data_IF_785428632281
#
_entry.id   IF_785428632281
#
_cell.length_a   1.000
_cell.length_b   1.000
_cell.length_c   1.000
_cell.angle_alpha   90.00
_cell.angle_beta   90.00
_cell.angle_gamma   90.00
#
_symmetry.space_group_name_H-M   'P 1'
#
loop_
_entity.id
_entity.type
_entity.pdbx_description
1 polymer ?
#
# COMPACT_ATOMS: atom_id res chain seq x y z
N UNK A 1 2.39 -17.61 7.66
CA UNK A 1 3.75 -16.60 8.29
C UNK A 1 3.35 -16.40 9.76
N UNK A 2 4.30 -16.31 10.45
CA UNK A 2 4.09 -15.58 12.06
C UNK A 2 3.65 -14.13 11.75
N UNK A 3 2.51 -13.58 12.36
CA UNK A 3 3.06 -12.51 12.27
C UNK A 3 3.30 -11.30 12.58
N UNK A 4 3.91 -10.35 12.32
CA UNK A 4 4.97 -9.00 12.81
C UNK A 4 4.36 -9.08 14.09
N UNK A 5 5.37 -9.02 15.21
CA UNK A 5 5.08 -8.38 16.27
C UNK A 5 4.07 -7.12 16.59
N UNK A 6 4.29 -6.01 15.67
CA UNK A 6 3.74 -4.90 15.76
C UNK A 6 1.90 -5.08 15.00
N UNK A 7 1.69 -6.20 14.04
CA UNK A 7 0.54 -6.71 13.70
C UNK A 7 -0.10 -7.19 15.16
N UNK A 8 0.47 -8.07 15.90
CA UNK A 8 -0.06 -8.69 16.87
C UNK A 8 -0.45 -7.62 18.26
N UNK A 9 0.07 -6.46 18.03
CA UNK A 9 0.17 -5.61 19.16
C UNK A 9 -1.13 -4.58 18.50
N UNK A 10 -1.33 -4.47 17.09
CA UNK A 10 -1.90 -3.80 16.29
C UNK A 10 -3.73 -4.52 16.48
N UNK A 11 -4.04 -5.74 16.15
CA UNK A 11 -4.86 -6.56 16.91
C UNK A 11 -5.69 -5.94 18.00
N UNK A 12 -5.36 -5.82 18.89
CA UNK A 12 -5.97 -5.31 19.96
C UNK A 12 -7.22 -3.61 19.70
N UNK A 13 -6.29 -3.24 18.80
CA UNK A 13 -7.02 -1.79 18.37
C UNK A 13 -8.15 -1.87 17.45
N UNK A 14 -7.59 -3.38 16.47
CA UNK A 14 -8.35 -3.66 14.95
C UNK A 14 -9.39 -4.65 15.56
N UNK A 15 -9.28 -5.33 15.70
CA UNK A 15 -10.37 -6.66 16.44
C UNK A 15 -11.92 -5.94 17.00
N UNK A 16 -12.77 -5.28 16.47
CA UNK A 16 -13.95 -5.27 17.51
C UNK A 16 -15.15 -5.52 15.86
N UNK A 17 -15.69 -6.99 16.73
CA UNK A 17 -17.19 -7.69 16.15
C UNK A 17 -17.60 -6.31 15.15
N UNK A 18 -17.87 -4.84 16.09
CA UNK A 18 -18.69 -4.49 14.92
C UNK A 18 -18.24 -3.74 13.85
N UNK A 19 -16.64 -3.81 13.56
CA UNK A 19 -16.56 -3.30 12.35
C UNK A 19 -16.34 -4.25 11.52
N UNK A 20 -15.85 -5.63 12.22
CA UNK A 20 -15.72 -7.14 11.17
C UNK A 20 -16.88 -7.65 10.86
N UNK A 21 -17.69 -7.49 11.49
CA UNK A 21 -19.26 -8.13 11.04
C UNK A 21 -19.64 -7.53 10.05
N UNK A 22 -19.71 -5.90 9.82
CA UNK A 22 -20.40 -4.81 9.18
C UNK A 22 -19.70 -4.28 8.31
N UNK A 23 -18.34 -4.73 7.89
CA UNK A 23 -17.47 -4.01 6.80
C UNK A 23 -16.22 -5.07 6.83
N UNK A 24 -15.39 -4.31 5.65
CA UNK A 24 -14.46 -5.27 5.29
C UNK A 24 -13.25 -4.07 5.81
N UNK A 25 -12.06 -4.40 6.03
CA UNK A 25 -10.79 -3.53 6.35
C UNK A 25 -9.53 -4.03 5.16
N UNK A 26 -9.06 -2.75 5.04
CA UNK A 26 -7.89 -2.91 3.89
C UNK A 26 -7.05 -3.92 4.73
N UNK A 27 -6.24 -4.62 3.51
CA UNK A 27 -4.91 -5.18 3.82
C UNK A 27 -3.80 -4.15 4.38
N UNK A 28 -3.73 -5.10 5.66
CA UNK A 28 -2.42 -4.84 6.70
C UNK A 28 -1.37 -4.03 6.08
N UNK A 29 -0.40 -2.88 6.02
CA UNK A 29 0.67 -2.52 5.34
C UNK A 29 1.75 -3.13 5.76
N UNK A 30 2.17 -4.74 6.14
CA UNK A 30 3.05 -5.13 6.65
C UNK A 30 4.23 -5.17 6.25
N UNK A 31 4.45 -5.17 5.04
CA UNK A 31 5.78 -4.83 4.83
C UNK A 31 6.83 -3.63 5.42
N UNK A 32 5.55 -2.45 4.96
CA UNK A 32 6.69 -1.19 4.97
C UNK A 32 6.58 -0.96 6.50
N UNK A 33 5.67 -1.67 7.78
CA UNK A 33 5.63 -1.47 9.13
C UNK A 33 6.92 -2.23 9.25
N UNK A 34 7.43 -3.25 9.24
CA UNK A 34 8.50 -4.28 9.63
C UNK A 34 9.40 -3.83 8.89
N UNK A 35 9.89 -3.23 7.96
CA UNK A 35 10.71 -2.59 7.49
C UNK A 35 11.13 -1.45 8.59
N UNK A 36 10.27 -0.57 9.01
CA UNK A 36 10.12 0.90 9.95
C UNK A 36 10.66 0.59 11.28
N UNK A 37 10.09 -0.77 11.38
CA UNK A 37 10.20 -1.44 12.66
C UNK A 37 11.70 -2.18 12.47
N UNK A 38 12.10 -2.53 11.81
CA UNK A 38 13.37 -3.08 11.72
C UNK A 38 14.80 -1.82 11.61
N UNK A 39 14.57 -0.67 11.47
CA UNK A 39 15.52 0.67 11.28
C UNK A 39 15.35 1.08 12.76
N UNK A 40 13.82 1.21 12.94
CA UNK A 40 13.85 1.65 14.67
C UNK A 40 14.32 0.75 15.67
N UNK A 41 15.00 -0.32 15.66
CA UNK A 41 15.27 -1.46 16.35
C UNK A 41 16.54 -1.93 16.43
N UNK A 42 17.31 -1.62 15.12
CA UNK A 42 18.71 -1.99 14.81
C UNK A 42 19.82 -1.48 15.55
N UNK A 43 18.86 0.07 16.39
CA UNK A 43 19.88 0.42 17.83
C UNK A 43 19.73 -0.41 19.01
N UNK A 44 20.54 -0.83 19.56
CA UNK A 44 20.69 -1.16 20.98
C UNK A 44 20.17 -0.34 22.29
N UNK A 45 20.26 1.11 21.62
CA UNK A 45 19.96 2.17 22.42
C UNK A 45 18.36 2.88 22.56
N UNK A 46 17.65 1.90 21.73
CA UNK A 46 16.04 2.35 22.13
C UNK A 46 15.87 0.74 22.90
N UNK A 47 16.23 0.69 24.06
CA UNK A 47 15.67 -0.38 24.79
C UNK A 47 14.44 0.23 25.60
N UNK A 48 12.84 -0.62 24.94
CA UNK A 48 11.27 0.20 25.39
C UNK A 48 10.59 0.54 24.77
N UNK A 49 9.39 0.75 25.22
CA UNK A 49 8.14 0.74 24.86
C UNK A 49 8.29 1.79 23.88
N UNK A 50 9.15 2.22 23.16
CA UNK A 50 9.24 3.72 22.39
C UNK A 50 9.75 3.26 20.92
N UNK A 51 10.34 2.23 20.73
CA UNK A 51 10.12 1.44 19.71
C UNK A 51 9.32 0.74 18.48
N UNK A 52 7.98 0.61 19.67
CA UNK A 52 6.73 -0.25 18.99
C UNK A 52 5.68 1.31 18.74
N UNK A 53 5.73 1.84 19.19
CA UNK A 53 4.94 3.25 19.91
C UNK A 53 4.98 3.63 17.87
N UNK A 54 5.98 4.19 17.33
CA UNK A 54 6.05 4.36 15.99
C UNK A 54 5.35 3.72 15.14
N UNK A 55 6.11 2.85 15.21
CA UNK A 55 5.65 1.63 13.82
C UNK A 55 4.35 1.34 13.87
N UNK A 56 3.26 1.06 15.53
CA UNK A 56 2.24 1.22 15.45
C UNK A 56 1.36 1.99 15.42
N UNK A 57 1.82 3.10 15.58
CA UNK A 57 1.00 4.50 15.09
C UNK A 57 1.36 4.24 13.62
N UNK A 58 2.13 4.25 12.94
CA UNK A 58 2.51 4.04 11.26
C UNK A 58 1.03 2.99 10.83
N UNK A 59 1.35 1.89 11.40
CA UNK A 59 0.05 1.19 11.21
C UNK A 59 -0.68 1.69 11.22
N UNK A 60 -1.46 2.05 12.25
CA UNK A 60 -3.17 2.50 12.65
C UNK A 60 -3.63 3.85 11.56
N UNK A 61 -2.79 4.27 11.55
CA UNK A 61 -2.69 5.60 10.68
C UNK A 61 -2.78 5.42 9.21
N UNK A 62 -2.14 4.38 8.46
CA UNK A 62 -2.52 3.73 7.20
C UNK A 62 -3.95 3.08 6.91
N UNK A 63 -4.27 1.98 8.41
CA UNK A 63 -5.44 1.71 8.22
C UNK A 63 -6.37 2.80 8.35
N UNK A 64 -6.25 3.35 8.56
CA UNK A 64 -7.37 4.36 9.15
C UNK A 64 -7.62 5.44 7.75
N UNK A 65 -6.62 5.88 6.83
CA UNK A 65 -6.43 6.55 5.76
C UNK A 65 -7.27 5.67 4.55
N UNK A 66 -6.52 4.23 4.55
CA UNK A 66 -7.25 3.50 3.68
C UNK A 66 -8.45 2.67 4.10
N UNK A 67 -8.83 2.75 5.05
CA UNK A 67 -10.38 2.49 5.44
C UNK A 67 -11.03 3.62 4.86
N UNK A 68 -10.82 4.76 5.35
CA UNK A 68 -11.02 6.10 4.33
C UNK A 68 -11.33 5.85 2.87
N UNK A 69 -10.27 5.10 2.09
CA UNK A 69 -10.40 5.31 1.08
C UNK A 69 -11.28 3.76 0.13
N UNK A 70 -11.96 3.39 0.98
CA UNK A 70 -12.72 2.26 1.05
C UNK A 70 -13.80 2.56 0.24
N UNK A 71 -14.47 3.96 1.11
CA UNK A 71 -15.51 4.84 1.07
C UNK A 71 -16.33 5.06 -0.37
N UNK A 72 -16.91 4.32 -1.09
CA UNK A 72 -17.52 4.51 -2.68
C UNK A 72 -18.08 5.83 -2.32
N UNK A 73 -17.68 6.69 -3.31
CA UNK A 73 -18.26 8.21 -3.66
C UNK A 73 -19.67 8.42 -4.38
N UNK A 74 -20.11 7.22 -5.10
CA UNK A 74 -21.11 6.91 -5.45
C UNK A 74 -22.15 7.27 -4.49
N UNK A 75 -23.28 8.24 -5.23
CA UNK A 75 -24.59 8.87 -4.53
C UNK A 75 -25.79 8.31 -4.89
N UNK A 76 -25.47 7.28 -4.96
CA UNK A 76 -26.87 6.36 -5.46
C UNK A 76 -27.82 5.75 -4.06
N UNK A 77 -29.11 5.87 -4.25
CA UNK A 77 -29.79 5.49 -3.15
C UNK A 77 -29.32 3.90 -2.87
N UNK A 78 -28.27 3.87 -2.08
CA UNK A 78 -27.64 2.46 -0.77
C UNK A 78 -28.79 2.12 -0.17
N UNK A 79 -28.37 0.63 -0.03
CA UNK A 79 -29.40 -0.07 0.93
C UNK A 79 -29.11 0.05 2.38
N UNK A 80 -29.65 -0.11 3.27
CA UNK A 80 -29.40 -0.07 4.71
C UNK A 80 -27.98 -0.66 5.12
N UNK A 81 -27.68 -2.11 4.65
CA UNK A 81 -26.44 -2.56 5.03
C UNK A 81 -25.52 -2.08 4.33
N UNK A 82 -25.46 -1.29 3.10
CA UNK A 82 -24.65 -0.57 2.56
C UNK A 82 -24.37 0.79 2.93
N UNK A 83 -25.45 1.11 3.76
CA UNK A 83 -25.13 2.91 4.27
C UNK A 83 -24.71 2.10 5.81
N UNK A 84 -24.79 1.39 6.20
CA UNK A 84 -24.08 0.92 7.15
C UNK A 84 -22.71 0.55 7.36
N UNK A 85 -22.50 0.18 6.48
CA UNK A 85 -20.89 -0.71 5.96
C UNK A 85 -20.47 0.92 5.78
N UNK A 86 -20.76 1.96 5.15
CA UNK A 86 -20.41 3.22 4.61
C UNK A 86 -20.07 4.29 6.15
N UNK A 87 -20.79 4.14 7.05
CA UNK A 87 -20.97 4.74 8.16
C UNK A 87 -19.64 4.13 9.07
N UNK A 88 -19.72 3.15 8.91
CA UNK A 88 -18.71 2.16 9.59
C UNK A 88 -17.38 2.44 9.37
N UNK A 89 -17.10 2.37 8.03
CA UNK A 89 -15.67 2.47 7.69
C UNK A 89 -15.16 4.32 7.96
N UNK A 90 -15.90 5.26 7.78
CA UNK A 90 -15.65 6.87 8.27
C UNK A 90 -15.30 6.76 9.78
N UNK A 91 -16.09 5.65 11.01
CA UNK A 91 -16.13 5.53 12.28
C UNK A 91 -14.75 5.20 12.29
N UNK A 92 -14.34 3.41 11.76
CA UNK A 92 -13.56 3.19 12.39
C UNK A 92 -12.36 3.47 11.75
N UNK A 93 -11.63 4.21 10.11
CA UNK A 93 -10.68 5.23 10.35
C UNK A 93 -10.53 6.67 11.15
N UNK A 94 -11.49 7.01 11.88
CA UNK A 94 -11.52 8.02 12.41
C UNK A 94 -11.12 7.48 13.89
N UNK A 95 -11.22 6.37 14.58
CA UNK A 95 -10.88 6.02 15.66
C UNK A 95 -9.74 5.51 15.41
N UNK A 96 -9.38 4.51 14.52
CA UNK A 96 -7.66 4.11 13.59
C UNK A 96 -6.86 5.80 13.72
N UNK A 97 -7.44 7.06 13.85
CA UNK A 97 -6.73 8.05 13.49
C UNK A 97 -6.30 8.16 15.08
N UNK A 98 -7.70 8.25 16.19
CA UNK A 98 -7.37 9.07 17.23
C UNK A 98 -6.67 7.86 18.17
N UNK A 99 -6.60 6.63 17.47
CA UNK A 99 -5.94 6.15 18.66
C UNK A 99 -4.38 5.85 18.56
N UNK A 100 -3.93 6.43 17.04
CA UNK A 100 -2.77 6.86 16.72
C UNK A 100 -2.39 8.36 17.72
N UNK A 101 -3.17 9.07 17.66
CA UNK A 101 -2.92 10.47 18.55
C UNK A 101 -2.57 9.78 20.07
N UNK A 102 -3.86 9.12 20.85
CA UNK A 102 -3.79 8.51 22.01
C UNK A 102 -1.87 8.14 22.05
N UNK A 103 -1.48 6.95 21.52
CA UNK A 103 -0.59 6.60 21.35
C UNK A 103 0.60 7.57 21.45
N UNK A 104 0.75 7.84 20.37
CA UNK A 104 1.68 8.87 20.46
C UNK A 104 2.05 9.60 21.94
N UNK A 105 0.87 10.56 22.17
CA UNK A 105 0.70 11.06 23.68
C UNK A 105 0.90 10.46 24.59
N UNK A 106 0.47 8.91 24.81
CA UNK A 106 0.50 8.64 25.74
C UNK A 106 2.39 8.08 26.26
N UNK A 107 2.70 7.98 24.96
CA UNK A 107 4.21 7.58 25.36
C UNK A 107 4.94 8.95 25.01
N UNK A 108 4.73 10.51 25.19
CA UNK A 108 5.48 11.35 25.13
C UNK A 108 5.88 11.57 23.78
N UNK A 109 6.14 10.91 22.80
CA UNK A 109 6.02 11.50 21.04
C UNK A 109 5.67 12.42 20.13
N UNK A 110 5.71 13.67 21.20
CA UNK A 110 4.84 14.99 20.58
C UNK A 110 5.34 15.14 19.46
N UNK A 111 6.77 15.09 18.96
CA UNK A 111 7.61 15.51 17.88
C UNK A 111 6.92 14.57 16.88
N UNK A 112 6.92 13.46 16.82
CA UNK A 112 6.31 12.54 15.99
C UNK A 112 4.83 12.42 15.38
N UNK A 113 3.99 13.24 16.42
CA UNK A 113 3.11 13.70 16.09
C UNK A 113 2.45 14.46 15.50
N UNK A 114 3.23 15.79 15.26
CA UNK A 114 3.58 16.67 14.47
C UNK A 114 4.26 16.30 13.13
N UNK A 115 4.75 15.65 12.84
CA UNK A 115 5.96 15.26 12.02
C UNK A 115 4.58 14.11 11.15
N UNK A 116 4.34 13.01 11.52
CA UNK A 116 3.22 12.36 11.60
C UNK A 116 1.60 12.88 10.65
N UNK A 117 1.04 13.93 11.33
CA UNK A 117 0.63 14.90 10.67
C UNK A 117 0.56 16.02 9.80
N UNK A 118 1.99 16.10 9.81
CA UNK A 118 2.26 17.15 8.38
C UNK A 118 2.38 15.94 7.03
N UNK A 119 2.97 14.88 7.44
CA UNK A 119 2.72 13.55 6.38
C UNK A 119 1.31 12.72 5.93
N UNK A 120 0.25 12.91 6.74
CA UNK A 120 -1.36 12.76 6.45
C UNK A 120 -1.55 13.73 5.67
N UNK A 121 -1.39 15.14 6.16
CA UNK A 121 -1.47 16.24 4.97
C UNK A 121 -1.04 15.94 3.83
N UNK A 122 -0.24 15.70 3.77
CA UNK A 122 0.52 15.47 2.85
C UNK A 122 0.09 14.41 1.53
N UNK A 123 0.03 12.92 2.44
CA UNK A 123 -0.81 12.26 2.00
C UNK A 123 -2.39 12.46 1.19
N UNK A 124 -2.77 13.33 1.84
CA UNK A 124 -4.39 13.37 1.64
C UNK A 124 -4.39 14.63 0.20
N UNK A 125 -3.16 15.56 0.54
CA UNK A 125 -2.72 16.07 -0.84
C UNK A 125 -2.55 15.58 -1.77
N UNK A 126 -1.63 14.64 -1.70
CA UNK A 126 -1.51 13.82 -2.97
C UNK A 126 -2.41 13.23 -3.61
N UNK A 127 -3.57 12.52 -2.94
CA UNK A 127 -4.52 11.64 -3.38
C UNK A 127 -5.58 12.35 -4.08
N UNK A 128 -5.77 13.81 -3.49
CA UNK A 128 -6.47 14.74 -4.47
C UNK A 128 -6.17 15.02 -5.59
N UNK A 129 -4.37 15.09 -5.52
CA UNK A 129 -3.83 15.65 -6.63
C UNK A 129 -3.86 14.61 -7.83
N UNK A 130 -3.67 13.67 -7.44
CA UNK A 130 -3.66 12.05 -8.29
C UNK A 130 -5.20 11.85 -8.68
N UNK A 131 -5.92 12.07 -8.07
CA UNK A 131 -7.28 12.04 -8.02
C UNK A 131 -7.85 12.71 -9.53
N UNK A 132 -7.49 14.08 -9.40
CA UNK A 132 -7.23 15.14 -10.52
C UNK A 132 -7.07 15.35 -11.79
N UNK A 133 -5.56 14.70 -12.06
CA UNK A 133 -4.88 14.03 -12.66
C UNK A 133 -5.64 13.00 -13.71
N UNK A 134 -6.10 11.85 -12.76
CA UNK A 134 -6.86 10.64 -13.49
C UNK A 134 -7.91 10.92 -14.38
N UNK A 135 -8.55 12.02 -13.37
CA UNK A 135 -10.28 12.28 -13.87
C UNK A 135 -9.97 13.89 -15.46
N UNK A 136 -8.76 14.02 -15.42
CA UNK A 136 -8.34 14.92 -16.57
C UNK A 136 -7.35 13.90 -17.60
N UNK A 137 -7.21 12.58 -17.42
CA UNK A 137 -6.60 11.52 -18.24
C UNK A 137 -5.25 12.12 -18.76
N UNK A 138 -4.51 13.17 -17.87
CA UNK A 138 -3.12 13.44 -17.96
C UNK A 138 -2.09 12.97 -17.48
N UNK A 139 -2.43 11.91 -17.14
CA UNK A 139 -0.84 11.07 -16.28
C UNK A 139 -0.74 9.82 -17.20
N UNK A 140 0.31 9.54 -17.39
CA UNK A 140 1.09 8.18 -17.94
C UNK A 140 0.84 7.56 -17.12
N UNK A 141 0.61 6.24 -17.80
CA UNK A 141 0.72 4.60 -16.98
C UNK A 141 2.07 4.72 -15.97
N UNK A 142 3.32 5.08 -16.32
CA UNK A 142 4.35 4.73 -15.88
C UNK A 142 4.61 5.73 -14.41
N UNK A 143 3.71 7.43 -14.90
CA UNK A 143 3.60 8.06 -13.71
C UNK A 143 2.53 8.17 -13.09
N UNK A 144 1.16 7.37 -13.02
CA UNK A 144 0.81 6.67 -11.98
C UNK A 144 1.20 6.26 -10.64
N UNK A 145 1.63 4.91 -11.70
CA UNK A 145 2.35 4.17 -10.46
C UNK A 145 3.89 5.04 -9.68
N UNK A 146 4.55 5.90 -10.32
CA UNK A 146 5.25 6.40 -9.51
C UNK A 146 4.75 7.49 -8.49
N UNK A 147 3.30 7.92 -8.67
CA UNK A 147 2.89 8.64 -8.12
C UNK A 147 2.09 7.95 -6.93
N UNK A 148 1.71 7.02 -7.21
CA UNK A 148 0.99 5.47 -5.99
C UNK A 148 2.40 5.24 -4.61
N UNK A 149 3.17 4.88 -5.54
CA UNK A 149 4.64 4.86 -4.92
C UNK A 149 4.80 6.00 -3.57
N UNK A 150 4.99 6.98 -4.52
CA UNK A 150 4.90 8.24 -3.38
C UNK A 150 3.82 8.40 -2.34
N UNK A 151 2.64 7.81 -2.45
CA UNK A 151 1.75 8.07 -1.78
C UNK A 151 1.96 7.35 -0.85
N UNK A 152 2.12 6.11 -1.12
CA UNK A 152 2.73 4.66 -0.13
C UNK A 152 3.92 5.46 0.62
N UNK A 153 4.87 5.74 0.19
CA UNK A 153 6.05 5.79 1.23
C UNK A 153 5.62 7.37 2.30
N UNK A 154 5.03 8.61 1.90
CA UNK A 154 5.32 9.65 2.42
C UNK A 154 5.16 9.89 3.86
N UNK A 155 4.29 8.87 4.56
CA UNK A 155 3.67 8.57 5.95
C UNK A 155 5.35 8.36 6.48
N UNK A 156 6.10 7.00 5.46
CA UNK A 156 7.39 6.61 6.32
C UNK A 156 8.16 7.46 6.88
N UNK A 157 8.29 8.51 5.61
CA UNK A 157 9.41 9.61 5.40
C UNK A 157 9.43 10.31 6.59
N UNK A 158 8.32 10.40 7.12
CA UNK A 158 8.56 11.32 8.36
C UNK A 158 9.21 10.73 9.85
N UNK A 159 9.08 9.45 9.54
CA UNK A 159 10.16 8.58 10.47
C UNK A 159 12.12 8.94 10.07
N UNK A 160 12.52 9.23 9.01
CA UNK A 160 14.01 9.85 8.36
C UNK A 160 14.58 10.16 9.26
N UNK A 161 13.72 11.40 9.79
CA UNK A 161 14.65 12.21 10.60
C UNK A 161 14.79 11.29 12.19
N UNK A 162 14.48 10.86 12.59
CA UNK A 162 14.32 9.42 13.83
C UNK A 162 15.81 8.63 13.34
N UNK A 163 16.29 8.26 12.21
CA UNK A 163 16.94 8.14 11.67
C UNK A 163 18.20 8.31 11.61
N UNK A 164 19.31 7.54 12.01
CA UNK A 164 20.65 8.11 11.22
C UNK A 164 21.41 8.45 10.12
N UNK A 165 22.01 8.86 10.02
CA UNK A 165 22.66 9.81 8.63
C UNK A 165 23.41 8.65 8.03
N UNK A 166 23.57 7.86 8.58
CA UNK A 166 24.11 6.40 7.93
C UNK A 166 23.29 5.74 7.05
N UNK A 167 21.86 5.69 7.94
CA UNK A 167 21.30 4.67 7.08
C UNK A 167 19.85 4.93 6.28
N UNK A 168 20.28 6.18 6.56
CA UNK A 168 19.11 7.13 6.16
C UNK A 168 19.01 6.78 4.34
N UNK A 169 19.72 6.73 3.63
CA UNK A 169 19.97 6.52 2.70
C UNK A 169 19.34 5.18 1.90
N UNK A 170 20.05 4.71 2.61
CA UNK A 170 19.28 2.70 2.53
C UNK A 170 17.81 2.67 2.93
N UNK A 171 17.89 3.80 4.13
CA UNK A 171 15.93 3.56 4.46
C UNK A 171 15.41 3.82 3.41
N UNK A 172 15.20 5.39 2.80
CA UNK A 172 14.58 6.19 1.63
C UNK A 172 14.85 4.86 0.53
N UNK A 173 15.62 4.47 -0.23
CA UNK A 173 16.23 3.79 -1.24
C UNK A 173 14.84 2.14 -0.56
N UNK A 174 14.88 1.48 0.09
CA UNK A 174 14.72 0.27 0.38
C UNK A 174 13.05 0.67 0.33
N UNK A 175 12.88 2.10 1.25
CA UNK A 175 11.21 2.06 1.16
C UNK A 175 10.69 2.28 0.01
N UNK A 176 11.17 3.03 -0.80
CA UNK A 176 10.76 3.56 -2.23
C UNK A 176 10.74 2.13 -3.25
N UNK A 177 11.53 1.20 -3.13
CA UNK A 177 11.57 -0.39 -3.91
C UNK A 177 10.80 -0.90 -3.54
N UNK A 178 10.56 -1.32 -2.00
CA UNK A 178 9.06 -1.54 -1.31
C UNK A 178 8.01 -1.12 -1.22
N UNK A 179 7.50 0.14 -1.43
CA UNK A 179 6.49 0.64 -1.75
C UNK A 179 6.39 0.15 -3.63
N UNK A 180 7.29 0.09 -4.20
CA UNK A 180 7.16 0.18 -5.61
C UNK A 180 6.65 -1.41 -5.99
N UNK A 181 6.95 -2.53 -4.93
CA UNK A 181 6.63 -3.88 -5.30
C UNK A 181 5.15 -4.17 -4.67
N UNK A 182 4.63 -3.27 -3.37
CA UNK A 182 3.63 -3.42 -3.25
C UNK A 182 2.34 -2.66 -4.20
N UNK A 183 2.34 -1.32 -4.70
CA UNK A 183 1.39 -0.99 -5.98
C UNK A 183 1.62 -1.63 -7.08
N UNK A 184 3.16 -2.20 -7.28
CA UNK A 184 3.00 -3.27 -8.91
C UNK A 184 1.89 -4.58 -8.36
N UNK A 185 2.43 -5.16 -7.05
CA UNK A 185 1.34 -6.16 -6.21
C UNK A 185 0.13 -5.86 -6.19
N UNK A 186 -0.41 -4.54 -6.11
CA UNK A 186 -2.17 -4.56 -6.03
C UNK A 186 -2.55 -4.18 -7.24
N UNK A 187 -1.53 -3.51 -8.36
CA UNK A 187 -1.99 -3.61 -10.02
C UNK A 187 -2.49 -4.71 -10.27
N UNK A 188 -1.48 -5.90 -10.13
CA UNK A 188 -1.83 -7.14 -11.08
C UNK A 188 -2.75 -7.98 -10.38
N UNK A 189 -3.28 -7.57 -8.87
CA UNK A 189 -4.30 -7.71 -8.59
C UNK A 189 -5.67 -7.06 -9.31
N UNK A 190 -5.64 -5.87 -9.32
CA UNK A 190 -6.71 -5.38 -9.67
C UNK A 190 -6.70 -5.26 -10.90
N UNK A 191 -6.15 -5.92 -12.02
CA UNK A 191 -6.23 -5.76 -13.33
C UNK A 191 -6.50 -6.96 -13.81
N UNK A 192 -7.15 -7.63 -13.22
CA UNK A 192 -8.27 -8.78 -13.88
C UNK A 192 -9.52 -8.47 -13.50
N UNK A 193 -9.73 -7.62 -12.81
CA UNK A 193 -11.24 -6.83 -12.54
C UNK A 193 -11.62 -6.07 -13.68
N UNK A 194 -12.54 -5.96 -14.44
CA UNK A 194 -13.11 -4.62 -15.78
C UNK A 194 -12.99 -3.36 -14.73
N UNK A 195 -12.17 -2.70 -15.28
CA UNK A 195 -12.11 -1.08 -14.26
C UNK A 195 -13.58 -0.49 -14.30
N UNK A 196 -13.78 -0.54 -12.69
CA UNK A 196 -15.43 -0.01 -13.03
C UNK A 196 -14.77 1.88 -13.01
N UNK A 197 -13.35 2.61 -12.61
CA UNK A 197 -13.65 3.81 -12.40
C UNK A 197 -12.92 4.13 -13.74
N UNK A 198 -12.18 3.24 -14.41
CA UNK A 198 -11.58 3.76 -15.36
C UNK A 198 -10.37 4.20 -15.24
N UNK A 199 -9.83 3.53 -14.05
CA UNK A 199 -8.49 3.95 -13.52
C UNK A 199 -7.41 2.65 -13.37
N UNK A 200 -6.00 2.95 -12.49
CA UNK A 200 -5.02 1.44 -12.71
C UNK A 200 -4.48 1.86 -14.38
N UNK A 201 -3.14 1.02 -13.74
CA UNK A 201 -1.86 0.70 -14.81
C UNK A 201 -2.47 0.20 -16.02
N UNK A 202 -3.12 -1.15 -15.88
CA UNK A 202 -3.49 -1.71 -16.87
C UNK A 202 -4.72 -0.27 -17.95
N UNK A 203 -5.51 0.08 -17.39
CA UNK A 203 -6.49 1.07 -18.23
C UNK A 203 -6.06 1.84 -18.75
N UNK A 204 -4.87 2.92 -18.22
CA UNK A 204 -4.27 3.72 -18.41
C UNK A 204 -2.59 3.30 -19.64
N UNK A 205 -2.46 2.26 -19.38
CA UNK A 205 -1.76 1.32 -20.48
C UNK A 205 -2.04 1.56 -21.81
N UNK A 206 -2.90 0.53 -21.79
CA UNK A 206 -3.62 -0.05 -22.86
C UNK A 206 -4.40 1.45 -23.51
N UNK A 207 -4.86 2.66 -22.60
CA UNK A 207 -4.88 3.40 -23.77
C UNK A 207 -3.81 4.43 -24.09
N UNK A 208 -2.66 4.50 -23.51
CA UNK A 208 -1.92 4.99 -24.13
C UNK A 208 -1.20 4.48 -25.50
N UNK A 209 -1.61 2.76 -25.64
CA UNK A 209 -0.64 1.91 -26.68
C UNK A 209 -1.74 1.99 -27.44
N UNK A 210 -3.14 2.11 -27.06
CA UNK A 210 -4.17 1.08 -28.01
C UNK A 210 -4.68 1.91 -29.19
N UNK A 211 -4.49 1.05 -30.19
CA UNK A 211 -5.80 1.18 -31.18
C UNK A 211 -6.44 2.48 -31.21
N UNK A 212 -6.88 3.11 -32.06
CA UNK A 212 -8.36 3.61 -32.35
C UNK A 212 -9.64 2.53 -31.92
N UNK A 213 -9.41 1.72 -32.64
CA UNK A 213 -10.80 0.15 -32.04
C UNK A 213 -10.60 0.09 -31.23
N UNK A 214 -9.83 -0.15 -30.23
CA UNK A 214 -9.07 -0.79 -28.82
C UNK A 214 -10.09 0.80 -27.97
N UNK A 215 -9.33 1.69 -28.40
CA UNK A 215 -9.69 2.84 -27.86
C UNK A 215 -11.56 3.01 -27.30
N UNK A 216 -11.85 2.82 -28.61
CA UNK A 216 -13.54 3.30 -28.96
C UNK A 216 -14.00 2.10 -27.99
N UNK A 217 -13.49 1.19 -28.10
CA UNK A 217 -13.91 -0.51 -27.17
C UNK A 217 -13.99 -0.33 -25.53
N UNK A 218 -12.98 0.26 -25.29
CA UNK A 218 -12.63 1.02 -24.06
C UNK A 218 -13.07 1.81 -23.35
N UNK A 219 -13.80 2.25 -24.19
CA UNK A 219 -14.40 4.41 -23.92
C UNK A 219 -15.86 3.72 -23.99
N UNK A 220 -16.69 2.71 -24.58
CA UNK A 220 -17.86 2.38 -23.71
C UNK A 220 -18.01 1.95 -22.64
N UNK A 221 -19.62 2.67 -21.84
CA UNK A 221 -19.88 2.59 -20.40
C UNK A 221 -19.65 0.88 -20.19
N UNK A 222 -19.10 0.39 -20.74
CA UNK A 222 -18.91 -1.13 -19.64
C UNK A 222 -18.22 -2.31 -20.74
N UNK A 223 -17.14 -2.20 -20.49
CA UNK A 223 -16.47 -3.45 -21.11
C UNK A 223 -16.45 -4.67 -20.42
N UNK A 224 -17.27 -5.78 -21.22
CA UNK A 224 -17.14 -6.86 -20.12
C UNK A 224 -16.09 -7.56 -19.81
N UNK A 225 -15.70 -8.83 -19.18
CA UNK A 225 -14.66 -9.15 -18.48
C UNK A 225 -14.06 -9.85 -19.70
N UNK A 226 -14.80 -10.53 -20.33
CA UNK A 226 -13.89 -11.37 -21.16
C UNK A 226 -13.11 -10.73 -22.19
N UNK A 227 -13.62 -9.52 -22.74
CA UNK A 227 -13.12 -8.52 -23.64
C UNK A 227 -11.68 -7.78 -23.34
N UNK A 228 -12.12 -7.65 -21.19
CA UNK A 228 -11.03 -6.86 -21.19
C UNK A 228 -9.79 -8.04 -20.85
N UNK A 229 -10.06 -9.17 -20.31
CA UNK A 229 -9.05 -9.82 -20.55
C UNK A 229 -7.96 -10.01 -22.29
N UNK A 230 -8.76 -10.06 -22.64
CA UNK A 230 -8.32 -10.32 -24.24
C UNK A 230 -7.45 -9.09 -24.53
N UNK A 231 -7.56 -7.60 -23.85
CA UNK A 231 -6.76 -6.51 -24.25
C UNK A 231 -5.80 -6.70 -23.42
N UNK A 232 -5.63 -7.21 -21.89
CA UNK A 232 -4.88 -7.62 -21.09
C UNK A 232 -3.68 -8.20 -21.51
N UNK A 233 -3.84 -9.39 -22.32
CA UNK A 233 -3.10 -10.43 -23.20
C UNK A 233 -3.11 -9.77 -24.22
N UNK A 234 -3.58 -9.08 -25.13
CA UNK A 234 -2.75 -8.40 -26.42
C UNK A 234 -1.89 -7.12 -26.07
N UNK A 235 -2.31 -6.18 -25.14
CA UNK A 235 -1.23 -5.97 -24.13
C UNK A 235 0.37 -5.96 -23.39
N UNK A 236 0.01 -6.81 -23.56
CA UNK A 236 1.16 -8.10 -22.59
C UNK A 236 0.98 -7.44 -21.30
N UNK A 237 -0.30 -6.75 -20.24
CA UNK A 237 -0.09 -5.97 -18.65
C UNK A 237 0.26 -6.70 -17.82
N UNK A 238 0.47 -7.89 -17.71
CA UNK A 238 0.46 -8.79 -16.58
C UNK A 238 1.98 -9.15 -16.65
N UNK A 239 2.56 -9.42 -17.78
CA UNK A 239 4.22 -9.57 -18.46
C UNK A 239 4.67 -7.85 -17.91
N UNK A 240 4.44 -6.90 -18.27
CA UNK A 240 5.16 -5.57 -17.96
C UNK A 240 4.78 -5.66 -16.63
N UNK A 241 3.91 -5.77 -15.71
CA UNK A 241 3.80 -5.80 -14.34
C UNK A 241 4.93 -6.85 -13.35
N UNK A 242 4.80 -7.65 -14.11
CA UNK A 242 5.70 -8.96 -13.26
C UNK A 242 7.41 -8.27 -13.43
N UNK A 243 7.71 -7.98 -14.80
CA UNK A 243 9.13 -7.70 -15.07
C UNK A 243 9.43 -6.07 -14.14
N UNK A 244 8.09 -5.07 -13.69
CA UNK A 244 8.50 -3.49 -12.80
C UNK A 244 8.46 -4.41 -11.57
N UNK A 245 8.10 -5.81 -11.34
CA UNK A 245 7.72 -6.13 -9.56
C UNK A 245 9.19 -7.52 -9.51
N UNK A 246 9.55 -7.93 -10.70
CA UNK A 246 11.17 -8.28 -10.26
C UNK A 246 12.51 -7.35 -10.51
N UNK A 247 12.32 -6.49 -10.89
CA UNK A 247 13.20 -5.00 -10.79
C UNK A 247 13.29 -4.44 -9.70
N UNK A 248 12.06 -4.46 -8.64
CA UNK A 248 12.32 -3.64 -7.75
C UNK A 248 13.03 -4.75 -6.74
N UNK A 249 12.00 -5.95 -6.70
CA UNK A 249 12.74 -7.01 -6.12
C UNK A 249 14.06 -7.13 -5.60
N UNK A 250 14.81 -7.43 -7.00
CA UNK A 250 16.43 -7.85 -7.35
C UNK A 250 16.83 -6.20 -6.39
N UNK A 251 15.86 -5.00 -6.98
CA UNK A 251 17.14 -3.67 -6.24
C UNK A 251 16.83 -3.83 -4.92
N UNK A 252 15.43 -4.43 -4.23
CA UNK A 252 15.68 -4.58 -2.58
C UNK A 252 16.79 -5.54 -2.16
N UNK A 253 16.78 -6.61 -2.98
CA UNK A 253 17.97 -7.71 -2.89
C UNK A 253 19.39 -7.28 -2.72
N UNK A 254 19.51 -6.42 -3.88
CA UNK A 254 20.75 -5.99 -3.26
C UNK A 254 21.04 -4.82 -2.31
N UNK A 255 19.69 -3.95 -2.47
CA UNK A 255 20.20 -2.79 -1.07
C UNK A 255 20.20 -3.70 0.41
N UNK A 256 19.42 -4.96 0.40
CA UNK A 256 19.77 -5.35 1.85
C UNK A 256 21.33 -6.39 1.67
N UNK A 257 21.65 -6.79 0.75
CA UNK A 257 22.92 -7.30 0.50
C UNK A 257 24.13 -5.89 0.83
N UNK A 258 23.84 -4.83 0.77
CA UNK A 258 24.89 -3.39 1.06
C UNK A 258 24.97 -3.15 2.33
N UNK A 259 23.44 -3.62 3.30
CA UNK A 259 23.58 -3.10 4.31
C UNK A 259 24.54 -4.48 5.63
N UNK A 260 24.96 -3.42 6.76
CA UNK A 260 25.70 -4.35 7.88
C UNK A 260 25.19 -5.04 8.85
N UNK A 261 25.34 -6.03 8.91
CA UNK A 261 24.69 -7.09 10.21
C UNK A 261 23.72 -8.38 9.68
N UNK A 262 24.17 -9.42 9.52
CA UNK A 262 23.51 -10.44 9.63
C UNK A 262 22.04 -10.69 9.79
N UNK A 263 22.12 -10.10 11.22
CA UNK A 263 20.25 -9.87 11.08
C UNK A 263 19.60 -9.30 11.61
N UNK A 264 20.16 -7.90 10.39
CA UNK A 264 19.35 -6.79 9.84
C UNK A 264 18.98 -7.55 8.59
N UNK A 265 20.28 -8.49 8.07
CA UNK A 265 20.10 -8.67 6.80
C UNK A 265 19.01 -9.83 6.44
N UNK A 266 18.57 -10.38 7.28
CA UNK A 266 17.48 -11.53 7.99
C UNK A 266 16.31 -10.94 8.02
N UNK A 267 16.52 -9.87 8.64
CA UNK A 267 14.96 -9.27 8.89
C UNK A 267 14.34 -8.82 7.59
N UNK A 268 15.28 -7.95 7.00
CA UNK A 268 14.74 -7.35 5.87
C UNK A 268 14.60 -8.31 4.68
N UNK A 269 15.15 -9.60 4.63
CA UNK A 269 15.22 -10.19 3.44
C UNK A 269 13.68 -11.13 3.57
N UNK A 270 13.18 -11.00 5.21
CA UNK A 270 11.97 -11.74 5.55
C UNK A 270 10.38 -10.63 5.20
N UNK A 271 11.03 -9.30 4.83
CA UNK A 271 10.07 -8.56 3.75
C UNK A 271 9.68 -8.80 3.04
N UNK A 272 10.80 -9.66 2.35
CA UNK A 272 10.54 -9.80 0.38
C UNK A 272 9.75 -10.72 0.16
N UNK A 273 9.53 -11.54 1.42
CA UNK A 273 8.88 -13.04 1.07
C UNK A 273 7.05 -12.93 0.45
N UNK A 274 6.20 -12.00 0.78
CA UNK A 274 5.46 -12.30 -0.42
C UNK A 274 5.13 -11.82 -1.81
N UNK A 275 6.27 -10.73 -1.74
CA UNK A 275 6.60 -10.52 -3.36
C UNK A 275 7.83 -11.32 -3.71
N UNK A 276 7.99 -12.42 -3.03
CA UNK A 276 8.71 -14.10 -3.65
C UNK A 276 7.79 -14.79 -3.70
N UNK A 277 6.68 -14.56 -3.21
CA UNK A 277 5.89 -15.90 -3.15
C UNK A 277 5.02 -15.40 -4.66
N UNK A 278 4.62 -13.85 -4.54
CA UNK A 278 3.73 -13.45 -5.91
C UNK A 278 4.95 -13.47 -7.28
N UNK A 279 5.80 -13.64 -7.27
CA UNK A 279 6.92 -13.96 -8.02
C UNK A 279 7.27 -15.28 -8.61
N UNK A 280 6.99 -16.38 -7.97
CA UNK A 280 7.01 -17.53 -7.98
C UNK A 280 6.10 -18.04 -9.15
N UNK A 281 6.98 -18.95 -10.32
CA UNK A 281 5.75 -19.71 -11.04
C UNK A 281 4.54 -20.27 -10.52
N UNK A 282 3.49 -19.81 -11.27
CA UNK A 282 2.59 -20.81 -10.59
C UNK A 282 2.62 -22.18 -10.77
N UNK A 283 3.04 -22.79 -9.43
CA UNK A 283 3.07 -23.92 -9.19
C UNK A 283 1.37 -24.91 -9.53
N UNK A 284 1.24 -24.97 -10.43
CA UNK A 284 -0.10 -26.09 -10.67
C UNK A 284 -0.96 -26.00 -9.97
N UNK A 285 -1.92 -25.04 -9.96
CA UNK A 285 -3.58 -24.97 -9.95
C UNK A 285 -4.28 -26.26 -10.90
N UNK A 286 -3.35 -26.92 -11.71
CA UNK A 286 -3.92 -28.31 -12.66
C UNK A 286 -3.18 -29.33 -11.92
N UNK A 287 -3.52 -29.78 -10.92
CA UNK A 287 -3.34 -31.13 -10.60
C UNK A 287 -4.07 -30.88 -8.99
N UNK A 288 -5.24 -32.37 -8.97
CA UNK A 288 -6.20 -32.53 -7.91
C UNK A 288 -7.55 -31.26 -7.89
N UNK A 289 -8.60 -32.19 -8.55
CA UNK A 289 -9.95 -31.60 -8.35
C UNK A 289 -10.91 -31.84 -9.44
#
# INVERSE_FOLDING_TARGET
MRPDHITELARKYVDYDMISTHTELPDFPVPRVRLLYTFLNHREQYSGQLTEAGPLAAFLVQLGMDTHDMIDVEERQKEEKEMRSRQLKVLAGDYFSSVFYQLLAHSGQIRLVNSMSAAICEVNRLKVRLYNSLKRMLLPAEAYVKERVKLKMTLFLSFSQQMDKSVRNVWDLLLEELSHCEVVMEEIKQSVTSPAERKGFAYLRILESATAEDKERISRDSIGPGEWHQLLNKYTIREQLLTMLRHSADRVEQLIGECQGDKLRSELAAVLEPVKMALAPERQMIQEG
#
